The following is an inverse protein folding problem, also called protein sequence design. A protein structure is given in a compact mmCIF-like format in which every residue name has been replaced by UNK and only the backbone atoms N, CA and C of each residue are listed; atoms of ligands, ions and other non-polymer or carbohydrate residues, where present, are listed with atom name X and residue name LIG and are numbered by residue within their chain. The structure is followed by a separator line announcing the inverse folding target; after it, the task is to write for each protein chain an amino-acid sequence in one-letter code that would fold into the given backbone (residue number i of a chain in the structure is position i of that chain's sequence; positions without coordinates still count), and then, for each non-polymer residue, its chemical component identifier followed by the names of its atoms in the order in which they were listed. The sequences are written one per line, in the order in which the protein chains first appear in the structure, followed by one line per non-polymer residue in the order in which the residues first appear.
data_IF_543019448435
#
_entry.id   IF_543019448435
#
_cell.length_a   1.000
_cell.length_b   1.000
_cell.length_c   1.000
_cell.angle_alpha   90.00
_cell.angle_beta   90.00
_cell.angle_gamma   90.00
#
_symmetry.space_group_name_H-M   'P 1'
#
loop_
_entity.id
_entity.type
_entity.pdbx_description
1 polymer ?
#
# COMPACT_ATOMS: atom_id res chain seq x y z
N UNK A 1 -8.67 -20.52 6.54
CA UNK A 1 -7.01 -20.51 6.60
C UNK A 1 -6.43 -19.14 7.32
N UNK A 2 -7.01 -18.51 7.52
CA UNK A 2 -6.88 -17.54 8.31
C UNK A 2 -6.84 -17.70 10.20
N UNK A 3 -7.09 -18.79 10.16
CA UNK A 3 -7.46 -19.17 11.59
C UNK A 3 -6.08 -19.72 12.27
N UNK A 4 -4.70 -20.24 10.96
CA UNK A 4 -3.56 -20.23 11.78
C UNK A 4 -2.62 -19.44 11.71
N UNK A 5 -3.22 -18.16 11.47
CA UNK A 5 -2.09 -17.21 11.78
C UNK A 5 -1.97 -16.71 13.61
N UNK A 6 -0.82 -17.16 13.70
CA UNK A 6 -0.75 -17.31 15.40
C UNK A 6 0.46 -16.25 15.69
N UNK A 7 0.73 -15.42 15.00
CA UNK A 7 1.78 -14.37 15.32
C UNK A 7 1.66 -12.74 14.56
N UNK A 8 1.59 -11.43 15.33
CA UNK A 8 1.95 -10.52 14.49
C UNK A 8 4.03 -10.35 14.23
N UNK A 9 3.86 -10.48 13.21
CA UNK A 9 5.57 -9.98 13.06
C UNK A 9 5.71 -8.32 13.27
N UNK A 10 4.46 -7.74 12.46
CA UNK A 10 4.94 -6.22 12.43
C UNK A 10 4.00 -5.56 12.31
N UNK A 11 3.64 -3.90 12.71
CA UNK A 11 2.83 -3.34 12.25
C UNK A 11 3.23 -2.01 12.36
N UNK A 12 2.55 -1.05 11.21
CA UNK A 12 2.84 0.44 10.93
C UNK A 12 1.46 1.29 10.88
N UNK A 13 0.78 2.27 11.50
CA UNK A 13 0.07 3.31 10.78
C UNK A 13 -0.03 4.33 10.23
N UNK A 14 -0.32 5.46 9.76
CA UNK A 14 -0.50 6.64 9.06
C UNK A 14 -1.53 7.15 8.95
N UNK A 15 -1.56 8.21 9.16
CA UNK A 15 -3.23 8.99 9.32
C UNK A 15 -3.57 9.49 8.33
N UNK A 16 -5.03 9.81 7.71
CA UNK A 16 -5.59 10.53 6.69
C UNK A 16 -6.40 11.29 6.73
N UNK A 17 -6.38 12.61 5.74
CA UNK A 17 -7.91 13.34 6.22
C UNK A 17 -8.96 12.27 5.57
N UNK A 18 -10.21 12.38 6.00
CA UNK A 18 -11.61 12.61 5.54
C UNK A 18 -11.98 13.12 3.96
N UNK A 19 -12.57 12.76 3.52
CA UNK A 19 -12.63 12.90 1.95
C UNK A 19 -12.36 12.01 0.83
N UNK A 20 -12.39 12.31 -0.59
CA UNK A 20 -12.18 10.93 -1.28
C UNK A 20 -10.83 10.53 -1.24
N UNK A 21 -9.72 11.24 -0.91
CA UNK A 21 -8.78 10.48 -1.12
C UNK A 21 -8.60 9.13 0.03
N UNK A 22 -9.20 9.28 1.65
CA UNK A 22 -9.57 8.98 2.40
C UNK A 22 -10.26 7.61 1.86
N UNK A 23 -11.92 7.82 1.20
CA UNK A 23 -12.23 6.47 0.24
C UNK A 23 -11.45 5.88 -0.57
N UNK A 24 -10.78 5.99 -1.00
CA UNK A 24 -9.55 5.41 -2.19
C UNK A 24 -9.11 4.72 -1.31
N UNK A 25 -8.26 5.01 -0.11
CA UNK A 25 -6.98 4.51 0.92
C UNK A 25 -8.56 3.26 1.77
N UNK A 26 -9.52 3.18 2.16
CA UNK A 26 -10.20 2.40 2.31
C UNK A 26 -10.27 0.99 1.63
N UNK A 27 -10.66 1.47 0.19
CA UNK A 27 -10.83 0.87 -0.78
C UNK A 27 -9.57 -0.17 -0.64
N UNK A 28 -8.38 0.54 -1.59
CA UNK A 28 -7.39 -0.37 -1.71
C UNK A 28 -7.10 -1.01 -0.29
N UNK A 29 -6.97 -0.19 1.08
CA UNK A 29 -6.77 -1.33 2.29
C UNK A 29 -7.84 -2.51 2.02
N UNK A 30 -9.18 -2.21 1.86
CA UNK A 30 -9.80 -3.72 1.80
C UNK A 30 -9.72 -4.76 0.84
N UNK A 31 -8.75 -4.39 -0.24
CA UNK A 31 -8.11 -5.18 -1.36
C UNK A 31 -7.00 -5.94 -1.29
N UNK A 32 -6.20 -5.03 -0.13
CA UNK A 32 -4.66 -5.96 0.14
C UNK A 32 -5.40 -6.92 1.20
N UNK A 33 -6.54 -6.22 2.30
CA UNK A 33 -6.44 -7.45 3.13
C UNK A 33 -6.35 -8.94 3.56
N UNK A 34 -6.13 -9.37 4.14
CA UNK A 34 -6.03 -11.31 4.20
C UNK A 34 -5.21 -11.82 3.00
N UNK A 35 -4.22 -10.86 2.55
CA UNK A 35 -3.78 -11.26 0.54
C UNK A 35 -2.44 -12.42 1.68
N UNK A 36 -2.34 -13.69 1.19
CA UNK A 36 -1.25 -14.53 1.85
C UNK A 36 -0.59 -15.12 0.69
N UNK A 37 0.91 -14.60 1.21
CA UNK A 37 2.28 -15.07 0.38
C UNK A 37 2.81 -15.91 1.02
N UNK A 38 3.06 -17.31 0.00
CA UNK A 38 3.36 -17.78 0.15
C UNK A 38 5.10 -17.91 0.22
N UNK A 39 6.04 -19.23 0.85
CA UNK A 39 7.65 -18.92 1.01
C UNK A 39 7.20 -19.04 -0.67
N UNK A 40 8.71 -17.83 -1.17
CA UNK A 40 9.08 -17.81 -2.41
C UNK A 40 8.58 -16.54 -3.39
N UNK A 41 7.08 -16.49 -3.14
CA UNK A 41 5.80 -15.98 -3.53
C UNK A 41 6.88 -14.26 -3.78
N UNK A 42 5.82 -13.49 -4.60
CA UNK A 42 6.13 -12.13 -4.64
C UNK A 42 4.81 -11.49 -4.84
N UNK A 43 4.27 -10.65 -3.44
CA UNK A 43 3.72 -9.37 -3.51
C UNK A 43 3.82 -8.15 -4.15
N UNK A 44 2.73 -7.90 -4.88
CA UNK A 44 2.69 -6.67 -5.33
C UNK A 44 1.56 -5.92 -5.10
N UNK A 45 1.33 -4.48 -4.48
CA UNK A 45 0.99 -3.89 -3.74
C UNK A 45 0.08 -3.56 -4.97
N UNK A 46 0.35 -3.11 -5.92
CA UNK A 46 -0.90 -2.60 -7.24
C UNK A 46 -1.66 -4.22 -7.68
N UNK A 47 -0.97 -4.84 -7.90
CA UNK A 47 -1.71 -6.25 -8.14
C UNK A 47 -2.67 -6.33 -7.04
N UNK A 48 -2.53 -5.97 -5.65
CA UNK A 48 -3.46 -6.67 -4.81
C UNK A 48 -4.53 -5.68 -4.57
N UNK A 49 -4.48 -4.30 -4.80
CA UNK A 49 -5.42 -2.87 -4.84
C UNK A 49 -6.03 -3.56 -6.06
N UNK A 50 -5.83 -3.78 -7.15
CA UNK A 50 -6.25 -4.21 -8.27
C UNK A 50 -6.35 -2.76 -9.26
N UNK A 51 -7.04 -2.59 -10.23
CA UNK A 51 -7.18 -1.13 -11.29
C UNK A 51 -8.26 -0.12 -10.98
N UNK A 52 -7.33 0.75 -9.99
CA UNK A 52 -7.85 1.92 -9.49
C UNK A 52 -8.82 2.91 -10.35
N UNK A 53 -10.28 2.40 -11.00
CA UNK A 53 -10.99 2.88 -11.85
C UNK A 53 -12.35 3.51 -11.36
N UNK A 54 -13.10 4.31 -11.68
CA UNK A 54 -14.65 4.57 -11.05
C UNK A 54 -15.05 3.12 -11.37
N UNK A 55 -15.42 2.50 -11.94
CA UNK A 55 -16.28 1.35 -12.07
C UNK A 55 -15.87 0.01 -11.12
N UNK A 56 -14.45 0.00 -10.35
CA UNK A 56 -13.80 -0.43 -9.37
C UNK A 56 -14.50 0.31 -7.67
N UNK A 57 -15.12 1.28 -7.79
CA UNK A 57 -15.26 2.12 -6.67
C UNK A 57 -14.53 3.22 -6.62
N UNK A 58 -13.54 3.78 -6.81
CA UNK A 58 -12.28 4.74 -6.45
C UNK A 58 -13.42 5.78 -7.30
N UNK A 59 -12.73 6.74 -6.65
CA UNK A 59 -13.37 8.38 -6.81
C UNK A 59 -12.16 9.33 -6.84
N UNK A 60 -12.03 10.39 -7.75
CA UNK A 60 -11.39 11.42 -7.97
C UNK A 60 -10.89 11.84 -6.90
N UNK A 61 -9.51 12.44 -6.86
CA UNK A 61 -8.71 12.83 -5.15
C UNK A 61 -7.81 13.65 -5.83
N UNK A 62 -7.12 14.27 -4.91
CA UNK A 62 -5.85 14.92 -5.42
C UNK A 62 -4.38 13.56 -5.80
N UNK A 63 -3.76 13.65 -6.49
CA UNK A 63 -2.35 12.83 -6.85
C UNK A 63 -1.53 13.57 -7.58
N UNK A 64 -0.58 12.61 -7.38
CA UNK A 64 0.83 13.42 -7.41
C UNK A 64 1.49 12.87 -9.04
N UNK A 65 1.75 13.56 -10.27
CA UNK A 65 1.82 13.71 -11.40
C UNK A 65 3.07 14.49 -11.83
N UNK A 66 4.04 14.03 -12.17
CA UNK A 66 5.41 14.97 -12.96
C UNK A 66 5.65 16.09 -11.54
N UNK A 67 5.56 16.16 -10.71
CA UNK A 67 5.99 17.44 -9.48
C UNK A 67 4.74 18.02 -9.17
N UNK A 68 3.09 17.49 -9.99
CA UNK A 68 2.49 18.75 -9.75
C UNK A 68 1.27 17.78 -9.06
N UNK A 69 0.40 18.48 -8.34
CA UNK A 69 -0.92 18.05 -7.69
C UNK A 69 -2.17 18.17 -8.78
N UNK A 70 -2.47 17.02 -9.24
CA UNK A 70 -3.33 16.81 -10.05
C UNK A 70 -4.68 16.16 -9.70
N UNK A 71 -6.19 16.91 -9.91
CA UNK A 71 -7.17 15.57 -9.55
C UNK A 71 -6.37 13.90 -10.70
N UNK A 72 -7.05 12.72 -10.05
CA UNK A 72 -6.97 11.38 -10.66
C UNK A 72 -7.80 10.42 -9.95
N UNK A 73 -8.14 9.47 -10.02
CA UNK A 73 -8.91 8.44 -9.86
C UNK A 73 -8.03 7.37 -9.19
N UNK A 74 -8.41 7.48 -8.14
CA UNK A 74 -7.30 6.55 -6.96
C UNK A 74 -6.52 7.36 -6.59
N UNK A 75 -6.64 8.84 -6.66
CA UNK A 75 -5.71 9.77 -5.85
C UNK A 75 -5.45 9.25 -4.10
N UNK A 76 -4.26 9.39 -3.79
CA UNK A 76 -4.20 9.09 -2.65
C UNK A 76 -3.69 7.33 -2.02
N UNK A 77 -3.97 6.62 -3.06
CA UNK A 77 -3.92 4.98 -3.03
C UNK A 77 -2.13 5.17 -2.60
N UNK A 78 -1.25 5.75 -2.67
CA UNK A 78 0.57 5.63 -2.74
C UNK A 78 0.52 5.83 -1.42
N UNK A 79 -0.15 5.94 -0.26
CA UNK A 79 -0.08 6.08 1.51
C UNK A 79 -0.47 4.85 1.65
N UNK A 80 -1.15 3.88 1.19
CA UNK A 80 -1.13 2.68 1.59
C UNK A 80 -0.10 1.66 1.18
N UNK A 81 0.61 1.76 -0.12
CA UNK A 81 2.12 1.30 -0.34
C UNK A 81 3.27 1.94 0.76
N UNK A 82 2.93 3.51 1.06
CA UNK A 82 4.05 4.15 2.07
C UNK A 82 3.79 3.17 3.45
N UNK A 83 2.61 2.90 3.83
CA UNK A 83 2.28 2.01 4.85
C UNK A 83 2.82 0.62 5.03
N UNK A 84 2.82 -0.10 4.06
CA UNK A 84 2.92 -1.53 3.94
C UNK A 84 4.19 -1.31 4.07
N UNK A 85 5.33 -0.59 2.86
CA UNK A 85 6.83 -0.02 2.92
C UNK A 85 7.42 -0.15 4.23
N UNK A 86 6.47 0.63 5.63
CA UNK A 86 7.42 0.97 6.83
C UNK A 86 6.67 -0.23 7.63
N UNK A 87 6.00 -0.84 7.40
CA UNK A 87 5.28 -2.59 7.93
C UNK A 87 6.75 -3.49 7.52
N UNK A 88 7.07 -3.90 6.02
CA UNK A 88 7.96 -4.31 5.76
C UNK A 88 8.72 -4.27 6.60
N UNK A 89 9.51 -3.26 6.34
CA UNK A 89 10.84 -2.53 6.63
C UNK A 89 10.73 -3.01 8.36
N UNK A 90 9.42 -2.88 9.51
CA UNK A 90 9.49 -2.82 10.59
C UNK A 90 9.97 -4.71 10.84
N UNK A 91 9.02 -5.31 9.67
CA UNK A 91 9.41 -7.17 9.59
C UNK A 91 10.56 -7.48 9.19
N UNK A 92 11.64 -6.86 8.98
CA UNK A 92 12.84 -7.21 8.21
C UNK A 92 12.76 -7.59 7.10
N UNK A 93 11.44 -6.95 6.14
CA UNK A 93 11.34 -7.30 4.76
C UNK A 93 11.85 -6.46 4.23
N UNK A 94 12.69 -6.81 3.21
CA UNK A 94 13.14 -5.65 1.95
C UNK A 94 12.48 -5.72 0.79
N UNK A 95 12.11 -4.58 0.35
CA UNK A 95 11.23 -4.52 -0.93
C UNK A 95 12.17 -5.09 -1.85
N UNK A 96 11.62 -5.74 -3.32
CA UNK A 96 12.21 -6.03 -4.22
C UNK A 96 11.94 -4.92 -5.86
N UNK A 97 10.82 -4.20 -5.35
CA UNK A 97 11.07 -3.01 -6.28
C UNK A 97 10.18 -1.95 -5.11
N UNK A 98 11.03 -0.75 -5.21
CA UNK A 98 9.86 0.55 -4.43
C UNK A 98 11.10 1.62 -5.23
N UNK A 99 9.74 2.52 -5.38
CA UNK A 99 10.84 3.74 -5.69
C UNK A 99 10.26 4.86 -4.42
N UNK A 100 10.59 5.89 -4.13
CA UNK A 100 9.78 7.65 -3.59
C UNK A 100 9.16 8.19 -4.35
N UNK A 101 8.46 8.88 -3.93
CA UNK A 101 7.57 9.74 -4.51
C UNK A 101 8.85 10.84 -4.80
N UNK A 102 8.68 11.86 -6.02
CA UNK A 102 9.38 13.07 -6.45
C UNK A 102 9.33 14.61 -6.10
N UNK A 103 8.13 13.76 -4.88
CA UNK A 103 7.79 15.18 -3.72
C UNK A 103 7.97 14.56 -2.37
N UNK A 104 8.23 15.66 -0.96
CA UNK A 104 7.90 14.80 0.05
C UNK A 104 6.38 15.07 0.22
N UNK A 105 5.93 13.58 1.44
CA UNK A 105 4.98 13.42 1.21
C UNK A 105 5.10 13.42 3.22
N UNK A 106 3.55 14.04 3.57
CA UNK A 106 3.95 14.44 4.85
C UNK A 106 3.00 13.47 5.82
N UNK A 107 2.85 12.22 5.45
CA UNK A 107 2.32 10.82 6.29
C UNK A 107 3.30 9.93 6.42
N UNK A 108 4.50 10.05 6.33
CA UNK A 108 5.57 9.17 6.79
C UNK A 108 6.78 10.00 6.38
N UNK A 109 7.88 9.55 7.65
CA UNK A 109 9.46 10.56 7.22
C UNK A 109 9.87 10.66 6.53
N UNK A 110 10.88 11.37 6.32
CA UNK A 110 11.68 11.41 5.01
C UNK A 110 12.89 9.49 4.40
N UNK A 111 12.30 9.27 3.51
CA UNK A 111 13.03 8.16 2.96
C UNK A 111 12.05 6.91 2.98
N UNK A 112 11.18 6.56 3.76
CA UNK A 112 10.33 5.94 4.19
C UNK A 112 9.09 6.04 3.82
N UNK A 113 9.04 6.38 2.41
CA UNK A 113 7.64 6.34 1.49
C UNK A 113 7.87 5.71 0.05
N UNK A 114 6.92 5.28 -0.38
CA UNK A 114 6.87 3.77 -1.54
C UNK A 114 5.54 4.87 -2.58
N UNK A 115 6.05 5.28 -3.65
CA UNK A 115 4.56 5.77 -4.79
C UNK A 115 4.36 4.60 -5.58
N UNK A 116 3.17 4.82 -6.07
CA UNK A 116 2.71 3.39 -7.10
C UNK A 116 2.31 4.87 -8.45
N UNK A 117 2.46 3.82 -9.62
CA UNK A 117 1.90 4.36 -10.95
C UNK A 117 1.06 2.89 -11.99
N UNK A 118 0.59 3.19 -11.92
CA UNK A 118 -0.49 2.06 -12.80
C UNK A 118 0.41 1.78 -13.97
N UNK A 119 0.74 0.27 -14.20
CA UNK A 119 1.50 -0.34 -15.28
C UNK A 119 3.46 0.21 -14.95
N UNK A 120 3.94 0.97 -14.02
CA UNK A 120 4.94 1.50 -14.03
C UNK A 120 5.59 1.66 -12.93
N UNK A 121 5.11 1.44 -11.78
CA UNK A 121 5.88 1.66 -10.47
C UNK A 121 5.06 0.96 -9.58
N UNK A 122 5.49 -0.09 -8.73
CA UNK A 122 5.13 -0.89 -7.62
C UNK A 122 5.88 -0.92 -6.35
N UNK A 123 5.56 -1.13 -5.25
CA UNK A 123 6.13 -1.27 -4.39
C UNK A 123 5.98 -3.28 -4.34
N UNK A 124 7.14 -3.76 -4.20
CA UNK A 124 6.75 -5.47 -4.43
C UNK A 124 7.95 -6.13 -3.46
N UNK A 125 7.75 -7.25 -3.14
CA UNK A 125 8.46 -8.16 -1.93
C UNK A 125 8.17 -9.46 -2.08
N UNK A 126 9.21 -10.41 -1.94
CA UNK A 126 8.96 -11.67 -2.17
C UNK A 126 9.36 -12.29 -0.72
N UNK A 127 8.16 -12.89 -0.24
CA UNK A 127 8.60 -13.61 1.08
C UNK A 127 9.57 -14.50 1.36
N UNK A 128 10.47 -14.38 2.27
CA UNK A 128 11.65 -14.92 2.41
C UNK A 128 11.69 -15.93 3.54
N UNK A 129 10.77 -15.99 4.04
CA UNK A 129 10.78 -16.78 5.54
C UNK A 129 10.01 -18.13 4.75
N UNK A 130 10.17 -19.15 5.82
CA UNK A 130 9.43 -20.33 5.82
C UNK A 130 8.49 -20.59 5.59
N UNK A 131 7.78 -19.85 5.88
CA UNK A 131 6.36 -19.66 6.42
C UNK A 131 5.51 -19.17 5.51
N UNK A 132 4.42 -18.89 5.40
CA UNK A 132 3.27 -18.25 4.74
C UNK A 132 3.50 -16.98 5.48
N UNK A 133 2.85 -15.63 5.00
CA UNK A 133 2.87 -14.17 5.62
C UNK A 133 1.89 -13.96 5.45
N UNK A 134 0.84 -13.17 5.98
CA UNK A 134 -0.48 -12.86 5.61
C UNK A 134 -0.13 -10.74 5.82
N UNK A 135 -0.41 -10.33 4.93
CA UNK A 135 -0.66 -8.92 4.69
C UNK A 135 -1.42 -8.22 5.32
N UNK A 136 -2.05 -7.94 6.51
CA UNK A 136 -3.38 -7.54 6.96
C UNK A 136 -3.21 -5.71 6.71
N UNK A 137 -4.60 -5.34 6.51
CA UNK A 137 -4.23 -4.05 5.98
C UNK A 137 -6.22 -3.48 6.61
N UNK A 138 -5.97 -2.13 7.42
CA UNK A 138 -6.94 -1.66 7.85
C UNK A 138 -7.21 0.00 7.43
N UNK A 139 -8.11 0.52 6.88
CA UNK A 139 -8.42 1.97 7.39
C UNK A 139 -9.84 1.92 7.79
N UNK A 140 -9.28 2.93 8.30
CA UNK A 140 -10.93 3.47 8.97
C UNK A 140 -10.52 4.58 10.03
N UNK A 141 -11.67 6.05 10.12
CA UNK A 141 -11.82 6.98 11.50
C UNK A 141 -10.31 7.88 11.46
N UNK A 142 -9.35 7.83 9.71
CA UNK A 142 -9.17 8.68 9.84
C UNK A 142 -7.90 9.19 10.55
#
# INVERSE_FOLDING_TARGET
ELGTVNNKISSFSTSYPAGPSGTNLQLAATNIDNTIVMPGETFSTEKAIGPTTIENGFVAANTYVGGQVVPGIGGGVCQVASTLYNTMLRAGILPTERLNHMMRVSYVPIGLDATLADNLIDLKFTNNFDFPVVVNSYAGNG
#
